data_IF_270285848711
#
_entry.id   IF_270285848711
#
_cell.length_a   1.000
_cell.length_b   1.000
_cell.length_c   1.000
_cell.angle_alpha   90.00
_cell.angle_beta   90.00
_cell.angle_gamma   90.00
#
_symmetry.space_group_name_H-M   'P 1'
#
loop_
_entity.id
_entity.type
_entity.pdbx_description
1 polymer ?
#
# COMPACT_ATOMS: atom_id res chain seq x y z
N UNK A 1 25.87 22.60 4.82
CA UNK A 1 26.29 21.39 6.28
C UNK A 1 27.67 21.17 5.90
N UNK A 2 28.60 21.64 6.16
CA UNK A 2 30.13 20.27 5.56
C UNK A 2 30.02 19.40 6.38
N UNK A 3 30.19 18.36 5.41
CA UNK A 3 30.44 16.62 5.65
C UNK A 3 32.10 16.64 5.71
N UNK A 4 31.75 16.10 7.31
CA UNK A 4 33.26 15.06 7.43
C UNK A 4 33.84 14.27 6.32
N UNK A 5 34.70 14.68 6.34
CA UNK A 5 35.94 13.36 5.34
C UNK A 5 35.80 12.35 5.27
N UNK A 6 35.83 11.61 4.38
CA UNK A 6 35.06 9.72 4.99
C UNK A 6 36.22 9.14 4.84
N UNK A 7 36.95 9.09 3.86
CA UNK A 7 38.33 8.64 2.99
C UNK A 7 38.86 7.99 4.61
N UNK A 8 39.03 6.94 4.38
CA UNK A 8 39.89 5.69 4.76
C UNK A 8 39.88 5.61 6.54
N UNK A 9 38.16 5.82 6.36
CA UNK A 9 37.22 5.56 7.51
C UNK A 9 36.77 4.02 7.34
N UNK A 10 36.33 2.42 8.37
CA UNK A 10 35.77 1.53 8.07
C UNK A 10 34.26 1.83 8.63
N UNK A 11 33.61 0.97 7.72
CA UNK A 11 32.21 0.80 7.59
C UNK A 11 31.62 1.54 8.89
N UNK A 12 31.96 0.45 10.28
CA UNK A 12 31.60 0.69 11.13
C UNK A 12 31.50 2.35 11.15
N UNK A 13 32.79 2.81 11.48
CA UNK A 13 33.11 4.57 11.50
C UNK A 13 32.75 5.73 10.73
N UNK A 14 32.22 5.39 9.62
CA UNK A 14 31.39 5.86 8.16
C UNK A 14 29.99 6.18 8.72
N UNK A 15 29.86 5.35 9.31
CA UNK A 15 28.19 4.89 9.53
C UNK A 15 28.19 5.77 10.78
N UNK A 16 28.89 5.93 12.04
CA UNK A 16 28.92 7.08 13.00
C UNK A 16 29.42 8.17 12.90
N UNK A 17 30.11 8.28 12.15
CA UNK A 17 30.32 10.00 11.78
C UNK A 17 29.38 10.58 10.25
N UNK A 18 28.76 9.51 9.79
CA UNK A 18 27.29 9.99 9.46
C UNK A 18 25.89 9.86 10.25
N UNK A 19 25.72 9.30 11.11
CA UNK A 19 25.16 9.41 12.20
C UNK A 19 25.04 10.85 12.87
N UNK A 20 26.17 11.56 13.37
CA UNK A 20 26.77 12.26 13.92
C UNK A 20 26.13 13.46 13.01
N UNK A 21 26.71 13.65 11.46
CA UNK A 21 26.45 14.52 10.80
C UNK A 21 25.32 14.74 10.70
N UNK A 22 24.52 13.78 10.29
CA UNK A 22 22.84 13.34 10.04
C UNK A 22 21.94 14.28 11.39
N UNK A 23 22.42 15.02 12.90
CA UNK A 23 21.51 15.21 13.45
C UNK A 23 20.58 14.84 13.49
N UNK A 24 20.10 13.42 14.05
CA UNK A 24 18.85 12.68 13.82
C UNK A 24 17.30 13.43 14.66
N UNK A 25 17.79 14.35 15.32
CA UNK A 25 17.35 15.38 16.02
C UNK A 25 16.16 16.14 15.33
N UNK A 26 16.76 16.58 13.74
CA UNK A 26 15.31 17.16 12.72
C UNK A 26 15.27 15.85 12.00
N UNK A 27 15.26 15.03 11.79
CA UNK A 27 14.06 14.02 11.65
C UNK A 27 13.11 13.83 12.80
N UNK A 28 13.44 13.48 13.56
CA UNK A 28 12.72 13.75 14.82
C UNK A 28 10.92 14.68 14.86
N UNK A 29 11.72 16.07 14.33
CA UNK A 29 10.65 17.42 14.26
C UNK A 29 9.53 17.02 13.63
N UNK A 30 9.81 15.80 12.40
CA UNK A 30 8.47 15.25 11.49
C UNK A 30 7.40 13.72 12.54
N UNK A 31 8.28 13.82 13.36
CA UNK A 31 6.92 12.88 14.38
C UNK A 31 6.15 13.39 15.00
N UNK A 32 4.68 12.96 15.47
CA UNK A 32 3.94 13.52 16.02
C UNK A 32 4.16 14.33 17.98
N UNK A 33 5.09 13.29 18.00
CA UNK A 33 5.81 13.25 18.93
C UNK A 33 6.79 14.72 19.65
N UNK A 34 7.50 14.92 18.72
CA UNK A 34 8.32 15.96 18.18
C UNK A 34 7.45 17.50 18.08
N UNK A 35 6.02 17.49 17.13
CA UNK A 35 5.92 18.79 17.07
C UNK A 35 5.25 19.09 18.68
N UNK A 36 4.92 18.46 19.53
CA UNK A 36 4.59 18.70 20.66
C UNK A 36 5.90 19.36 21.74
N UNK A 37 7.05 18.54 21.19
CA UNK A 37 8.12 18.97 21.89
C UNK A 37 8.71 20.61 21.10
N UNK A 38 8.28 20.65 19.69
CA UNK A 38 8.77 22.26 19.43
C UNK A 38 7.37 22.96 19.80
N UNK A 39 6.36 23.00 19.57
CA UNK A 39 5.32 23.78 20.55
C UNK A 39 5.83 24.23 21.82
N UNK A 40 6.58 23.48 22.77
CA UNK A 40 7.08 23.84 24.04
C UNK A 40 8.37 24.96 23.86
N UNK A 41 9.04 24.81 22.70
CA UNK A 41 10.33 24.87 22.89
C UNK A 41 10.47 26.57 21.51
N UNK A 42 9.71 25.91 20.53
CA UNK A 42 9.84 27.28 19.95
C UNK A 42 9.20 28.83 20.48
N UNK A 43 8.68 28.64 22.00
CA UNK A 43 7.94 30.00 22.68
C UNK A 43 9.33 30.87 23.54
N UNK A 44 10.04 29.88 23.65
CA UNK A 44 11.84 30.31 24.21
C UNK A 44 12.36 31.03 22.95
N UNK A 45 12.51 30.83 21.86
CA UNK A 45 13.56 31.53 20.76
C UNK A 45 12.18 32.50 20.23
N UNK A 46 11.38 33.20 20.89
CA UNK A 46 10.56 34.17 20.16
C UNK A 46 9.72 33.62 19.19
N UNK A 47 9.52 32.49 18.52
CA UNK A 47 8.62 32.22 17.74
C UNK A 47 7.68 31.82 17.73
N UNK A 48 6.59 32.23 18.67
CA UNK A 48 5.41 32.13 18.45
C UNK A 48 4.52 31.78 17.73
N UNK A 49 4.69 32.20 16.34
CA UNK A 49 3.44 31.63 15.58
C UNK A 49 4.26 30.20 14.88
N UNK A 50 5.01 29.80 14.63
CA UNK A 50 5.35 28.29 14.99
C UNK A 50 4.85 27.46 15.74
N UNK A 51 5.09 27.60 17.02
CA UNK A 51 5.17 27.24 18.02
C UNK A 51 3.31 26.74 18.33
N UNK A 52 2.58 27.84 18.02
CA UNK A 52 1.16 27.02 17.61
C UNK A 52 0.60 26.53 16.75
N UNK A 53 1.06 26.65 15.47
CA UNK A 53 1.20 25.42 14.46
C UNK A 53 1.41 24.64 14.40
N UNK A 54 2.33 24.12 15.32
CA UNK A 54 2.89 22.63 16.11
C UNK A 54 1.94 22.11 17.08
N UNK A 55 1.74 22.87 17.86
CA UNK A 55 0.45 22.54 18.86
C UNK A 55 -0.60 22.29 18.36
N UNK A 56 -1.34 22.84 17.31
CA UNK A 56 -2.37 22.57 16.47
C UNK A 56 -2.31 21.20 15.81
N UNK A 57 -0.88 21.21 15.50
CA UNK A 57 -0.57 19.68 14.32
C UNK A 57 -0.79 18.47 15.37
N UNK A 58 0.31 18.72 16.65
CA UNK A 58 -0.05 17.74 17.73
C UNK A 58 -0.97 17.70 18.08
N UNK A 59 -1.72 18.37 18.49
CA UNK A 59 -3.45 17.95 19.44
C UNK A 59 -4.34 17.20 18.01
N UNK A 60 -4.19 17.38 16.91
CA UNK A 60 -4.82 17.16 15.67
C UNK A 60 -4.86 15.49 15.13
N UNK A 61 -3.07 15.49 15.38
CA UNK A 61 -2.75 13.96 15.17
C UNK A 61 -3.15 13.24 16.36
N UNK A 62 -2.77 13.58 17.46
CA UNK A 62 -3.17 12.96 18.62
C UNK A 62 -4.74 12.82 19.08
N UNK A 63 -5.62 13.61 18.77
CA UNK A 63 -7.31 13.37 18.58
C UNK A 63 -7.57 12.53 17.62
N UNK A 64 -6.74 12.46 16.66
CA UNK A 64 -7.31 11.67 15.52
C UNK A 64 -6.98 10.33 15.78
N UNK A 65 -5.67 10.02 15.96
CA UNK A 65 -5.26 8.92 16.77
C UNK A 65 -5.96 8.31 17.44
N UNK A 66 -6.46 9.01 19.24
CA UNK A 66 -7.57 8.62 19.94
C UNK A 66 -8.79 8.17 19.18
N UNK A 67 -9.46 9.05 18.42
CA UNK A 67 -10.32 8.38 17.57
C UNK A 67 -10.55 7.59 16.85
N UNK A 68 -9.39 7.24 16.63
CA UNK A 68 -8.89 6.22 15.33
C UNK A 68 -8.64 4.53 16.34
N UNK A 69 -8.06 4.85 17.28
CA UNK A 69 -7.90 3.78 18.39
C UNK A 69 -9.14 3.29 18.99
N UNK A 70 -9.73 4.63 19.37
CA UNK A 70 -11.05 3.90 20.05
C UNK A 70 -12.03 3.87 19.04
N UNK A 71 -12.01 3.83 17.78
CA UNK A 71 -12.80 3.53 17.21
C UNK A 71 -12.47 1.64 16.45
N UNK A 72 -11.33 1.53 16.33
CA UNK A 72 -10.96 0.09 16.46
C UNK A 72 -10.86 -0.87 17.54
N UNK A 73 -10.58 -0.18 18.63
CA UNK A 73 -10.81 -0.68 19.58
C UNK A 73 -12.41 -1.52 20.38
N UNK A 74 -13.51 0.09 19.54
CA UNK A 74 -14.56 -0.09 19.80
C UNK A 74 -15.26 -1.34 18.80
N UNK A 75 -14.33 -1.35 17.75
CA UNK A 75 -14.39 -2.47 16.72
C UNK A 75 -13.96 -4.40 16.65
N UNK A 76 -13.26 -3.98 17.67
CA UNK A 76 -12.40 -5.40 18.00
C UNK A 76 -13.23 -5.82 19.39
N UNK A 77 -13.59 -5.23 20.08
CA UNK A 77 -14.42 -5.30 21.90
C UNK A 77 -15.87 -5.38 21.10
N UNK A 78 -16.18 -4.88 20.33
CA UNK A 78 -17.33 -5.53 19.79
C UNK A 78 -17.41 -6.75 19.37
N UNK A 79 -16.30 -7.83 19.71
CA UNK A 79 -16.23 -9.16 19.13
C UNK A 79 -17.36 -9.76 18.21
N UNK A 80 -17.43 -9.45 16.72
CA UNK A 80 -17.63 -9.99 16.36
C UNK A 80 -16.65 -11.49 16.26
N UNK A 81 -17.16 -12.16 17.36
CA UNK A 81 -17.45 -13.31 17.35
C UNK A 81 -18.04 -13.64 16.17
N UNK A 82 -17.75 -14.23 15.19
CA UNK A 82 -18.06 -14.90 14.08
C UNK A 82 -19.20 -15.63 13.97
N UNK A 83 -20.43 -14.72 14.38
CA UNK A 83 -22.01 -15.04 14.34
C UNK A 83 -22.07 -14.94 12.90
N UNK A 84 -22.04 -15.72 12.34
CA UNK A 84 -22.69 -16.79 11.15
C UNK A 84 -23.58 -16.27 10.71
N UNK A 85 -24.20 -14.76 10.42
CA UNK A 85 -25.28 -13.98 9.49
C UNK A 85 -25.01 -13.85 8.15
N UNK A 86 -25.68 -15.21 7.49
CA UNK A 86 -25.79 -15.74 5.93
C UNK A 86 -27.33 -14.08 6.16
N UNK A 87 -26.50 -12.75 5.94
CA UNK A 87 -26.74 -11.79 5.63
C UNK A 87 -26.86 -11.86 3.91
N UNK A 88 -27.98 -12.49 3.34
CA UNK A 88 -28.24 -12.08 1.85
C UNK A 88 -28.36 -10.60 1.60
N UNK A 89 -27.00 -10.01 1.00
CA UNK A 89 -26.83 -8.71 0.87
C UNK A 89 -27.99 -8.76 -0.42
N UNK A 90 -28.94 -8.48 -0.21
CA UNK A 90 -30.57 -7.48 -0.63
C UNK A 90 -29.65 -6.08 -2.25
N UNK A 91 -28.84 -6.80 -2.70
CA UNK A 91 -28.59 -5.75 -3.69
C UNK A 91 -29.54 -5.02 -5.24
N UNK A 92 -30.99 -4.77 -3.92
CA UNK A 92 -31.97 -4.55 -4.99
C UNK A 92 -31.85 -2.81 -5.37
N UNK A 93 -30.33 -1.76 -4.45
CA UNK A 93 -30.59 -0.77 -5.39
C UNK A 93 -29.37 -0.31 -6.00
N UNK A 94 -28.89 -1.36 -6.33
CA UNK A 94 -27.64 -1.34 -7.47
C UNK A 94 -27.66 -2.04 -8.69
N UNK A 95 -28.81 -2.51 -9.12
CA UNK A 95 -28.87 -2.96 -10.40
C UNK A 95 -29.04 -2.26 -11.66
N UNK A 96 -27.54 -1.31 -12.10
CA UNK A 96 -26.96 -0.42 -12.63
C UNK A 96 -26.57 -1.41 -13.76
N UNK A 97 -26.76 -1.13 -14.94
CA UNK A 97 -26.67 -1.74 -16.69
C UNK A 97 -24.94 -1.80 -16.73
N UNK A 98 -24.10 -2.05 -15.43
CA UNK A 98 -22.65 -1.75 -16.05
C UNK A 98 -22.00 -2.79 -17.42
N UNK A 99 -21.50 -2.39 -17.85
CA UNK A 99 -20.52 -2.58 -19.15
C UNK A 99 -19.79 -4.17 -19.06
N UNK A 100 -20.17 -5.26 -19.63
CA UNK A 100 -19.86 -6.50 -18.99
C UNK A 100 -20.62 -7.31 -17.95
N UNK A 101 -19.80 -8.62 -17.80
CA UNK A 101 -21.19 -10.00 -17.24
C UNK A 101 -21.21 -9.33 -15.73
N UNK A 102 -22.77 -9.55 -15.71
CA UNK A 102 -22.96 -8.92 -14.47
C UNK A 102 -22.77 -9.92 -13.17
N UNK A 103 -22.36 -10.84 -13.27
CA UNK A 103 -21.83 -11.93 -12.15
C UNK A 103 -20.40 -10.96 -11.95
N UNK A 104 -19.54 -10.63 -12.50
CA UNK A 104 -18.38 -9.38 -11.78
C UNK A 104 -18.80 -8.80 -11.26
N UNK A 105 -19.89 -7.92 -11.41
CA UNK A 105 -20.13 -6.29 -11.13
C UNK A 105 -20.84 -7.11 -9.65
N UNK A 106 -21.48 -7.99 -9.28
CA UNK A 106 -22.27 -8.83 -8.68
C UNK A 106 -21.08 -9.35 -7.14
N UNK A 107 -19.68 -9.77 -7.70
CA UNK A 107 -18.66 -10.14 -7.03
C UNK A 107 -18.28 -8.54 -6.39
N UNK A 108 -17.69 -8.14 -7.91
CA UNK A 108 -17.06 -6.94 -7.05
C UNK A 108 -17.79 -5.89 -6.01
N UNK A 109 -18.65 -5.76 -6.37
CA UNK A 109 -20.04 -5.53 -5.07
C UNK A 109 -19.75 -6.18 -4.17
N UNK A 110 -19.85 -7.35 -3.74
CA UNK A 110 -19.63 -8.02 -2.51
C UNK A 110 -18.11 -7.68 -2.08
N UNK A 111 -17.13 -7.64 -2.70
CA UNK A 111 -15.64 -8.02 -2.45
C UNK A 111 -15.63 -6.14 -1.59
N UNK A 112 -16.20 -5.52 -2.49
CA UNK A 112 -16.13 -3.79 -1.67
C UNK A 112 -16.46 -3.72 -0.45
N UNK A 113 -17.75 -4.51 -0.10
CA UNK A 113 -18.30 -4.31 0.91
C UNK A 113 -17.40 -5.04 1.90
N UNK A 114 -16.93 -6.51 1.84
CA UNK A 114 -16.38 -7.10 2.54
C UNK A 114 -14.77 -6.25 2.75
N UNK A 115 -14.26 -5.52 2.14
CA UNK A 115 -12.92 -4.83 2.04
C UNK A 115 -13.01 -4.21 3.14
N UNK A 116 -14.61 -3.17 2.83
CA UNK A 116 -15.02 -1.77 3.86
C UNK A 116 -14.98 -2.54 5.35
N UNK A 117 -15.54 -3.28 5.45
CA UNK A 117 -15.87 -4.22 7.02
C UNK A 117 -14.92 -5.01 7.64
N UNK A 118 -13.71 -5.15 6.60
CA UNK A 118 -12.68 -5.83 7.49
C UNK A 118 -11.78 -4.86 8.48
N UNK A 119 -11.28 -5.56 9.56
CA UNK A 119 -10.40 -4.85 10.18
C UNK A 119 -9.38 -5.03 9.76
N UNK A 120 -9.00 -5.86 8.85
CA UNK A 120 -7.53 -5.57 8.59
C UNK A 120 -6.92 -4.91 7.55
N UNK A 121 -8.27 -4.63 6.36
CA UNK A 121 -8.45 -3.59 5.29
C UNK A 121 -7.82 -2.26 6.05
N UNK A 122 -8.92 -1.93 7.55
CA UNK A 122 -8.66 -0.83 7.62
C UNK A 122 -7.35 -0.95 8.56
N UNK A 123 -7.07 -1.63 9.28
CA UNK A 123 -5.61 -1.36 9.76
C UNK A 123 -4.36 -1.27 8.50
N UNK A 124 -4.48 -2.00 7.44
CA UNK A 124 -3.39 -2.13 6.08
C UNK A 124 -3.25 0.00 5.98
N UNK A 125 -5.11 0.43 5.37
CA UNK A 125 -5.08 1.83 5.43
C UNK A 125 -4.44 2.55 6.71
N UNK A 126 -4.24 2.11 7.75
CA UNK A 126 -4.03 3.01 9.14
C UNK A 126 -2.28 2.75 9.18
N UNK A 127 -1.67 2.03 8.65
CA UNK A 127 -0.28 1.51 8.85
C UNK A 127 0.34 1.99 7.54
N UNK A 128 -0.37 2.10 6.45
CA UNK A 128 -0.17 2.90 5.11
C UNK A 128 1.02 4.30 5.40
N UNK A 129 -0.02 5.43 6.01
CA UNK A 129 1.15 6.53 5.89
C UNK A 129 2.67 6.29 6.67
N UNK A 130 2.88 5.51 7.45
CA UNK A 130 4.10 4.84 8.45
C UNK A 130 5.04 4.44 7.57
N UNK A 131 4.54 3.54 6.98
CA UNK A 131 5.47 2.59 5.59
C UNK A 131 5.94 4.18 4.62
N UNK A 132 5.08 4.93 3.85
CA UNK A 132 5.07 6.68 3.07
C UNK A 132 6.11 7.04 3.51
N UNK A 133 5.77 7.27 5.10
CA UNK A 133 6.80 8.10 5.77
C UNK A 133 7.84 7.76 5.52
N UNK A 134 8.12 6.23 5.57
CA UNK A 134 9.78 5.56 6.35
C UNK A 134 10.15 4.93 5.09
N UNK A 135 9.65 4.74 3.57
CA UNK A 135 10.26 4.58 2.42
C UNK A 135 10.34 6.26 1.50
N UNK A 136 9.28 7.22 1.46
CA UNK A 136 9.08 8.43 0.92
C UNK A 136 9.33 9.07 1.28
N UNK A 137 9.11 10.04 2.37
CA UNK A 137 9.20 11.32 3.17
C UNK A 137 10.91 11.61 3.42
N UNK A 138 11.22 10.28 4.13
CA UNK A 138 12.68 10.17 5.11
C UNK A 138 13.76 10.23 4.08
N UNK A 139 13.73 9.21 2.86
CA UNK A 139 15.05 9.23 2.16
C UNK A 139 14.95 10.86 1.38
N UNK A 140 13.93 11.49 0.92
CA UNK A 140 13.81 12.45 0.34
C UNK A 140 14.18 13.84 0.83
N UNK A 141 13.89 13.79 2.31
CA UNK A 141 14.52 15.20 2.89
C UNK A 141 16.07 14.92 2.94
N UNK A 142 16.32 13.27 3.48
CA UNK A 142 17.94 13.18 3.52
C UNK A 142 18.64 13.50 2.58
N UNK A 143 18.01 13.13 1.12
CA UNK A 143 19.01 13.57 0.16
C UNK A 143 18.75 15.08 -0.78
N UNK A 144 17.51 16.05 -0.14
CA UNK A 144 17.46 17.55 -0.22
C UNK A 144 18.14 17.90 0.81
N UNK A 145 18.53 17.60 1.61
CA UNK A 145 19.57 18.37 2.60
C UNK A 145 21.05 17.81 2.74
N UNK A 146 21.54 16.70 2.13
CA UNK A 146 22.69 16.75 1.10
C UNK A 146 22.94 17.04 -0.32
N UNK A 147 21.47 17.80 -1.51
CA UNK A 147 22.33 18.17 -2.40
C UNK A 147 22.25 19.47 -2.43
N UNK A 148 23.31 20.02 -3.12
CA UNK A 148 23.75 21.37 -3.37
C UNK A 148 22.59 22.37 -3.82
N UNK A 149 22.14 23.53 -3.51
CA UNK A 149 20.97 24.94 -3.98
C UNK A 149 20.61 24.52 -5.26
N UNK A 150 21.91 24.60 -6.12
CA UNK A 150 21.83 25.08 -7.63
C UNK A 150 21.77 23.69 -8.68
N UNK A 151 21.76 22.53 -7.93
CA UNK A 151 22.23 21.21 -8.22
C UNK A 151 20.54 20.47 -9.01
N UNK A 152 20.71 20.10 -10.16
CA UNK A 152 19.39 19.35 -10.67
C UNK A 152 18.50 18.53 -10.33
N UNK A 153 18.76 17.77 -8.93
CA UNK A 153 18.32 17.33 -7.81
C UNK A 153 17.00 17.71 -7.36
N UNK A 154 16.58 19.12 -7.48
CA UNK A 154 15.67 19.76 -6.74
C UNK A 154 14.94 19.56 -7.82
N UNK A 155 15.45 19.34 -8.96
CA UNK A 155 14.16 19.31 -10.06
C UNK A 155 13.54 17.30 -10.05
N UNK A 156 14.43 16.99 -9.83
CA UNK A 156 14.12 15.74 -9.86
C UNK A 156 13.35 14.53 -8.13
N UNK A 157 13.53 15.71 -7.27
CA UNK A 157 13.23 14.63 -6.20
C UNK A 157 12.08 14.91 -6.02
N UNK A 158 11.04 15.52 -6.22
CA UNK A 158 9.78 15.71 -6.47
C UNK A 158 8.72 13.88 -7.05
N UNK A 159 10.07 13.75 -8.30
CA UNK A 159 9.71 12.64 -9.08
C UNK A 159 9.80 11.31 -8.05
N UNK A 160 10.88 11.11 -7.80
CA UNK A 160 11.29 10.22 -7.04
C UNK A 160 10.91 10.38 -5.36
N UNK A 161 10.18 10.87 -4.65
CA UNK A 161 9.13 11.10 -3.64
C UNK A 161 8.32 10.31 -4.25
N UNK A 162 7.43 10.70 -5.21
CA UNK A 162 6.16 9.95 -6.10
C UNK A 162 6.19 8.67 -6.18
N UNK A 163 7.76 8.51 -6.74
CA UNK A 163 7.59 6.44 -6.92
C UNK A 163 7.63 6.37 -5.74
N UNK A 164 8.37 6.36 -4.67
CA UNK A 164 8.82 5.68 -3.21
C UNK A 164 6.91 5.56 -2.90
N UNK A 165 6.84 6.95 -2.36
CA UNK A 165 5.29 7.24 -2.28
C UNK A 165 4.10 6.06 -2.78
N UNK A 166 4.55 5.95 -4.20
CA UNK A 166 3.50 5.02 -4.75
C UNK A 166 3.83 3.39 -4.62
N UNK A 167 4.70 3.21 -4.72
CA UNK A 167 5.71 1.61 -4.16
C UNK A 167 5.13 1.42 -2.92
N UNK A 168 5.49 2.58 -1.73
CA UNK A 168 4.72 2.16 -0.40
C UNK A 168 3.17 2.20 -0.47
N UNK A 169 2.43 2.81 -1.16
CA UNK A 169 0.99 2.91 -1.35
C UNK A 169 0.63 1.05 -1.90
N UNK A 170 1.61 0.50 -2.69
CA UNK A 170 1.32 -0.50 -3.28
C UNK A 170 1.63 -1.39 -1.72
N UNK A 171 2.85 -1.56 -1.40
CA UNK A 171 3.54 -2.20 -0.75
C UNK A 171 2.20 -3.07 0.87
N UNK A 172 1.32 -1.05 1.49
CA UNK A 172 0.72 -1.45 2.21
C UNK A 172 -0.59 -2.58 2.02
N UNK A 173 -0.84 -2.42 0.97
CA UNK A 173 -2.44 -2.55 0.08
C UNK A 173 -1.91 -4.31 -0.11
N UNK A 174 -0.56 -4.86 -0.60
CA UNK A 174 -0.33 -6.34 -0.87
C UNK A 174 -0.87 -7.15 -0.33
N UNK A 175 -0.63 -6.68 1.45
CA UNK A 175 -1.07 -7.48 2.34
C UNK A 175 -2.79 -7.83 2.27
N UNK A 176 -3.52 -6.95 1.61
CA UNK A 176 -5.04 -7.28 1.47
C UNK A 176 -5.29 -8.63 0.15
N UNK A 177 -4.22 -8.39 -0.70
CA UNK A 177 -4.66 -9.17 -2.13
C UNK A 177 -3.90 -10.26 -1.54
N UNK A 178 -2.95 -10.44 -0.67
CA UNK A 178 -2.05 -11.99 -0.28
C UNK A 178 -2.51 -12.68 0.50
N UNK A 179 -3.80 -12.55 1.46
CA UNK A 179 -4.13 -12.60 2.22
C UNK A 179 -5.88 -12.70 2.29
N UNK A 180 -6.29 -12.12 0.91
CA UNK A 180 -7.76 -12.08 0.54
C UNK A 180 -9.10 -13.23 0.62
N UNK A 181 -8.24 -14.31 0.70
CA UNK A 181 -9.20 -15.75 1.26
C UNK A 181 -9.08 -16.19 2.24
N UNK A 182 -8.11 -15.70 3.29
CA UNK A 182 -8.40 -15.71 4.64
C UNK A 182 -8.29 -14.96 5.65
N UNK A 183 -8.27 -13.99 5.34
CA UNK A 183 -9.00 -12.59 6.25
C UNK A 183 -10.01 -11.55 5.64
N UNK A 184 -10.27 -11.67 4.22
CA UNK A 184 -11.08 -10.64 3.10
C UNK A 184 -12.24 -11.21 2.96
N UNK A 185 -12.31 -12.53 2.38
CA UNK A 185 -13.35 -12.95 1.84
C UNK A 185 -13.95 -15.03 2.87
N UNK A 186 -13.12 -15.01 3.91
CA UNK A 186 -13.35 -15.81 4.71
C UNK A 186 -14.86 -16.85 5.09
N UNK A 187 -15.86 -15.80 4.71
CA UNK A 187 -17.30 -16.51 4.81
C UNK A 187 -17.63 -16.93 3.44
N UNK A 188 -17.45 -15.89 2.62
CA UNK A 188 -17.67 -15.79 1.72
C UNK A 188 -16.71 -17.01 0.16
N UNK A 189 -15.93 -17.55 0.40
CA UNK A 189 -15.47 -18.30 -0.20
C UNK A 189 -16.08 -19.73 -0.35
N UNK A 190 -16.34 -20.36 1.07
CA UNK A 190 -17.15 -21.45 0.90
C UNK A 190 -18.28 -21.42 -0.21
N UNK A 191 -19.20 -19.83 -0.01
CA UNK A 191 -20.20 -19.58 -0.68
C UNK A 191 -19.82 -19.97 -2.55
N UNK A 192 -18.96 -19.17 -2.79
CA UNK A 192 -18.74 -19.02 -3.64
C UNK A 192 -17.68 -20.20 -4.49
N UNK A 193 -17.17 -21.05 -3.52
CA UNK A 193 -16.36 -22.48 -3.81
C UNK A 193 -17.80 -23.26 -4.45
N UNK A 194 -18.87 -23.27 -3.97
CA UNK A 194 -20.54 -24.12 -4.62
C UNK A 194 -21.16 -23.07 -5.16
N UNK A 195 -20.78 -21.84 -5.65
CA UNK A 195 -21.60 -21.08 -6.51
C UNK A 195 -21.21 -21.16 -8.09
N UNK A 196 -22.51 -21.31 -9.56
CA UNK A 196 -21.84 -21.63 -10.39
C UNK A 196 -21.10 -20.47 -11.30
N UNK A 197 -20.43 -20.01 -10.70
CA UNK A 197 -19.25 -18.63 -10.83
C UNK A 197 -18.21 -18.73 -11.65
N UNK A 198 -17.85 -18.83 -12.78
CA UNK A 198 -16.15 -18.94 -13.16
C UNK A 198 -15.45 -18.17 -12.26
N UNK A 199 -14.00 -19.40 -11.71
CA UNK A 199 -13.49 -19.08 -10.62
C UNK A 199 -12.52 -17.73 -11.15
N UNK A 200 -12.66 -17.60 -12.38
CA UNK A 200 -11.33 -16.29 -13.25
C UNK A 200 -12.59 -15.20 -12.47
N UNK A 201 -13.65 -14.90 -13.04
CA UNK A 201 -14.46 -13.97 -12.43
C UNK A 201 -14.19 -13.35 -10.76
N UNK A 202 -14.01 -14.33 -9.87
CA UNK A 202 -13.77 -14.46 -8.49
C UNK A 202 -12.09 -13.14 -8.39
N UNK A 203 -11.06 -14.25 -9.19
CA UNK A 203 -9.83 -13.61 -9.07
C UNK A 203 -9.71 -12.05 -9.95
N UNK A 204 -10.84 -11.76 -10.19
CA UNK A 204 -10.03 -10.55 -10.94
C UNK A 204 -11.17 -9.34 -9.94
N UNK A 205 -12.63 -10.10 -9.93
CA UNK A 205 -12.98 -9.34 -8.97
C UNK A 205 -12.46 -8.84 -7.60
N UNK A 206 -11.61 -9.28 -7.11
CA UNK A 206 -10.57 -9.13 -6.22
C UNK A 206 -9.63 -8.42 -6.14
N UNK A 207 -9.16 -8.79 -7.51
CA UNK A 207 -7.70 -7.79 -7.60
C UNK A 207 -8.16 -6.37 -8.25
N UNK A 208 -9.42 -6.02 -9.07
CA UNK A 208 -10.24 -4.90 -9.08
C UNK A 208 -9.88 -4.04 -7.70
N UNK A 209 -11.24 -5.07 -7.05
CA UNK A 209 -11.56 -4.24 -5.62
C UNK A 209 -9.79 -3.55 -4.84
N UNK A 210 -8.90 -4.39 -4.85
CA UNK A 210 -7.73 -4.23 -4.29
C UNK A 210 -7.15 -2.79 -5.40
N UNK A 211 -7.37 -2.67 -6.42
CA UNK A 211 -6.55 -2.03 -6.96
C UNK A 211 -7.51 -0.37 -6.97
N UNK A 212 -8.54 -0.52 -6.51
CA UNK A 212 -9.22 1.06 -6.38
C UNK A 212 -9.13 1.16 -5.10
N UNK A 213 -8.72 0.47 -4.28
CA UNK A 213 -7.92 0.94 -3.07
C UNK A 213 -6.71 1.15 -2.94
N UNK A 214 -6.09 0.72 -4.04
CA UNK A 214 -4.49 1.11 -4.05
C UNK A 214 -4.11 2.57 -5.16
N UNK A 215 -5.32 2.81 -6.04
CA UNK A 215 -5.47 4.13 -7.04
C UNK A 215 -5.48 5.36 -6.04
N UNK A 216 -6.61 5.04 -4.87
CA UNK A 216 -7.36 5.98 -4.40
C UNK A 216 -5.94 6.11 -2.58
N UNK A 217 -4.91 5.20 -2.02
CA UNK A 217 -4.42 5.39 -1.49
C UNK A 217 -2.99 6.31 -2.14
N UNK A 218 -2.92 5.99 -3.62
CA UNK A 218 -1.75 6.53 -3.96
C UNK A 218 -2.30 7.91 -4.33
N UNK A 219 -3.15 8.35 -5.25
CA UNK A 219 -3.85 9.89 -5.03
C UNK A 219 -3.36 10.66 -3.98
N UNK A 220 -3.84 10.04 -2.72
CA UNK A 220 -4.18 10.56 -1.55
C UNK A 220 -2.54 11.18 -1.29
N UNK A 221 -1.46 10.14 -1.31
CA UNK A 221 -0.24 10.43 -0.89
C UNK A 221 0.55 11.07 -2.29
N UNK A 222 0.02 11.40 -3.62
CA UNK A 222 0.41 11.87 -4.30
C UNK A 222 0.05 13.60 -4.87
N UNK A 223 -0.92 13.76 -3.93
CA UNK A 223 -1.57 14.93 -3.94
C UNK A 223 -0.73 16.17 -2.91
N UNK A 224 -0.44 15.59 -2.02
CA UNK A 224 0.81 16.57 -1.28
C UNK A 224 1.84 17.08 -1.94
N UNK A 225 2.43 15.75 -2.80
CA UNK A 225 3.79 16.52 -3.22
C UNK A 225 3.48 17.28 -4.47
N UNK A 226 2.43 16.37 -5.16
CA UNK A 226 2.19 17.49 -6.24
C UNK A 226 1.47 18.99 -6.32
N UNK A 227 0.95 19.19 -4.85
CA UNK A 227 0.85 20.30 -4.12
C UNK A 227 1.76 21.36 -4.22
N UNK A 228 2.93 20.61 -3.07
CA UNK A 228 4.12 21.18 -2.60
C UNK A 228 5.26 21.74 -3.88
N UNK A 229 5.28 20.71 -4.50
CA UNK A 229 6.09 21.06 -5.38
C UNK A 229 5.34 21.99 -6.60
N UNK A 230 4.26 21.89 -6.80
CA UNK A 230 3.82 22.39 -7.99
C UNK A 230 3.60 21.48 -9.08
N UNK A 231 4.40 20.00 -9.12
CA UNK A 231 4.64 19.42 -10.35
C UNK A 231 3.10 18.51 -10.43
N UNK A 232 2.26 18.82 -11.39
CA UNK A 232 1.01 18.03 -11.70
C UNK A 232 1.57 16.44 -12.02
N UNK A 233 2.91 16.59 -13.22
CA UNK A 233 2.63 15.44 -13.61
C UNK A 233 3.31 14.31 -12.33
N UNK A 234 3.72 14.36 -11.36
CA UNK A 234 3.59 13.47 -10.53
C UNK A 234 2.48 13.12 -10.48
N UNK A 235 0.92 13.24 -10.09
CA UNK A 235 0.06 12.71 -10.09
C UNK A 235 -0.08 11.82 -11.27
N UNK A 236 -0.50 12.42 -12.57
CA UNK A 236 -0.27 11.64 -13.32
C UNK A 236 0.55 10.42 -13.81
N UNK A 237 1.39 10.90 -13.17
CA UNK A 237 2.92 9.11 -13.72
C UNK A 237 3.01 8.71 -12.60
N UNK A 238 2.87 8.73 -11.21
CA UNK A 238 2.51 8.35 -9.71
C UNK A 238 1.56 7.00 -10.18
N UNK A 239 0.15 7.55 -10.87
CA UNK A 239 -1.13 7.09 -10.85
C UNK A 239 -0.34 5.79 -12.10
N UNK A 240 -0.19 6.19 -13.07
CA UNK A 240 0.12 5.37 -14.27
C UNK A 240 1.09 4.02 -13.64
N UNK A 241 2.03 4.81 -12.84
CA UNK A 241 2.99 3.64 -11.97
C UNK A 241 1.98 2.85 -10.93
N UNK A 242 0.92 3.57 -10.22
CA UNK A 242 0.33 2.92 -9.15
C UNK A 242 -0.89 1.32 -9.96
N UNK A 243 -1.00 2.03 -11.21
CA UNK A 243 -1.94 0.88 -11.95
C UNK A 243 -0.90 -0.46 -12.44
N UNK A 244 0.10 0.23 -12.80
CA UNK A 244 1.12 -0.89 -13.56
C UNK A 244 1.55 -1.61 -12.36
N UNK A 245 1.66 -1.11 -11.44
CA UNK A 245 2.37 -2.03 -10.54
C UNK A 245 1.21 -2.69 -10.11
N UNK A 246 -0.32 -2.48 -9.71
CA UNK A 246 -0.55 -3.14 -9.28
C UNK A 246 -1.60 -4.66 -10.57
N UNK A 247 -1.43 -3.77 -10.92
CA UNK A 247 -1.34 -4.83 -12.58
C UNK A 247 -0.46 -6.32 -12.42
N UNK A 248 0.31 -6.26 -12.68
CA UNK A 248 1.56 -6.75 -13.16
C UNK A 248 1.53 -7.59 -11.51
N UNK A 249 1.33 -7.13 -10.48
CA UNK A 249 1.87 -7.88 -9.04
C UNK A 249 0.26 -8.94 -8.65
N UNK A 250 -0.16 -8.84 -8.89
CA UNK A 250 -1.68 -9.43 -9.46
C UNK A 250 -2.02 -10.48 -9.25
N UNK A 251 -1.11 -11.59 -10.17
CA UNK A 251 -0.90 -12.29 -10.25
C UNK A 251 -0.12 -13.16 -9.30
N UNK A 252 0.84 -12.53 -8.52
CA UNK A 252 1.57 -13.25 -7.73
C UNK A 252 0.89 -13.28 -6.10
N UNK A 253 0.40 -12.15 -5.89
CA UNK A 253 -0.53 -11.93 -4.87
C UNK A 253 -1.92 -12.90 -4.81
N UNK A 254 -2.33 -13.04 -5.88
CA UNK A 254 -3.43 -14.00 -6.30
C UNK A 254 -2.76 -15.37 -5.82
N UNK A 255 -1.97 -15.85 -6.44
CA UNK A 255 -1.09 -16.93 -6.23
C UNK A 255 -0.52 -16.99 -5.02
N UNK A 256 -0.46 -16.28 -4.22
CA UNK A 256 0.36 -16.49 -2.83
C UNK A 256 -1.04 -16.07 -2.05
N UNK A 257 -2.02 -15.64 -2.03
CA UNK A 257 -3.30 -16.04 -1.75
C UNK A 257 -4.05 -17.55 -1.59
N UNK A 258 -3.91 -17.91 -2.79
CA UNK A 258 -4.43 -19.45 -2.75
C UNK A 258 -3.09 -20.29 -2.40
N UNK A 259 -1.89 -20.02 -2.24
CA UNK A 259 -0.65 -21.22 -1.56
C UNK A 259 -1.26 -20.82 0.02
N UNK A 260 -1.62 -19.56 0.32
CA UNK A 260 -1.00 -19.06 1.60
C UNK A 260 -2.92 -19.51 2.69
N UNK A 261 -3.82 -19.35 2.42
CA UNK A 261 -5.34 -19.37 2.85
C UNK A 261 -5.14 -20.27 4.18
N UNK A 262 -4.16 -20.97 4.75
CA UNK A 262 -3.84 -21.65 6.02
C UNK A 262 -3.46 -20.71 6.68
N UNK A 263 -2.78 -19.38 6.66
CA UNK A 263 -1.61 -18.83 7.19
C UNK A 263 -2.11 -17.70 8.60
N UNK A 264 -3.33 -17.32 7.73
CA UNK A 264 -3.89 -15.91 9.32
C UNK A 264 -4.69 -16.36 10.10
N UNK A 265 -4.73 -16.81 11.21
CA UNK A 265 -5.67 -16.83 12.17
C UNK A 265 -5.33 -15.42 12.86
N UNK A 266 -7.05 -14.91 13.17
CA UNK A 266 -7.44 -13.22 13.75
C UNK A 266 -6.52 -13.54 14.88
N UNK A 267 -7.25 -14.79 15.77
CA UNK A 267 -6.88 -14.86 17.02
C UNK A 267 -5.54 -14.75 17.35
N UNK A 268 -4.37 -15.62 16.53
CA UNK A 268 -3.22 -16.22 17.36
C UNK A 268 -2.15 -14.91 15.89
N UNK A 269 -2.40 -13.67 16.55
CA UNK A 269 -1.67 -12.65 15.95
C UNK A 269 0.06 -12.93 15.93
N UNK A 270 0.21 -14.09 15.61
CA UNK A 270 1.69 -14.69 16.00
C UNK A 270 2.21 -15.10 13.96
N UNK A 271 3.49 -14.14 14.10
CA UNK A 271 4.45 -13.80 13.55
C UNK A 271 4.83 -14.96 12.45
N UNK A 272 4.28 -15.94 12.22
CA UNK A 272 4.74 -17.11 11.25
C UNK A 272 4.04 -17.53 10.16
N UNK A 273 5.06 -17.24 9.01
CA UNK A 273 4.92 -17.46 7.47
C UNK A 273 4.11 -16.81 6.51
N UNK A 274 3.55 -15.73 6.78
CA UNK A 274 2.55 -15.11 5.87
C UNK A 274 3.11 -14.14 4.96
N UNK A 275 4.01 -13.27 5.89
CA UNK A 275 5.15 -12.17 4.92
C UNK A 275 5.67 -12.43 3.89
N UNK A 276 6.87 -13.84 4.10
CA UNK A 276 7.63 -13.50 3.31
C UNK A 276 7.48 -13.95 1.94
N UNK A 277 6.30 -14.42 1.28
CA UNK A 277 5.79 -15.03 0.27
C UNK A 277 5.86 -13.79 -0.54
N UNK A 278 4.70 -12.60 0.24
CA UNK A 278 4.41 -11.17 -0.42
C UNK A 278 5.73 -10.56 -0.47
N UNK A 279 6.98 -10.59 0.54
CA UNK A 279 8.05 -10.08 0.23
C UNK A 279 8.71 -10.33 -1.09
N UNK A 280 9.16 -11.97 -1.23
CA UNK A 280 9.63 -12.43 -2.16
C UNK A 280 8.75 -12.40 -3.63
N UNK A 281 7.89 -12.19 -4.07
CA UNK A 281 7.02 -11.53 -4.46
C UNK A 281 7.39 -10.33 -5.43
N UNK A 282 7.56 -9.50 -4.14
CA UNK A 282 7.81 -8.16 -4.84
C UNK A 282 8.86 -7.93 -5.80
N UNK A 283 10.30 -8.61 -5.33
CA UNK A 283 11.24 -7.99 -6.57
C UNK A 283 10.69 -8.42 -8.01
N UNK A 284 9.85 -10.00 -8.16
CA UNK A 284 9.75 -10.19 -9.65
C UNK A 284 8.46 -9.68 -10.18
N UNK A 285 7.86 -8.98 -9.27
CA UNK A 285 6.33 -8.26 -9.68
C UNK A 285 6.74 -6.60 -10.10
N UNK A 286 7.70 -5.78 -9.31
CA UNK A 286 8.02 -4.57 -9.21
C UNK A 286 9.26 -4.02 -10.15
N UNK A 287 10.18 -4.80 -10.05
CA UNK A 287 11.49 -4.35 -10.83
C UNK A 287 10.95 -4.35 -12.43
N UNK A 288 10.17 -5.22 -13.06
CA UNK A 288 9.99 -4.94 -14.45
C UNK A 288 9.05 -3.38 -14.65
N UNK A 289 8.51 -2.88 -13.70
CA UNK A 289 7.68 -2.25 -14.04
C UNK A 289 8.55 -0.87 -13.57
N UNK A 290 9.24 -1.01 -12.81
CA UNK A 290 10.01 -0.08 -12.61
C UNK A 290 11.19 0.84 -13.27
N UNK A 291 11.85 -0.72 -14.05
CA UNK A 291 12.34 -0.46 -14.83
C UNK A 291 12.29 -0.21 -16.33
N UNK A 292 10.83 -0.29 -16.75
CA UNK A 292 10.06 0.13 -17.70
C UNK A 292 9.20 1.52 -17.73
N UNK A 293 9.45 2.28 -16.62
CA UNK A 293 8.84 3.45 -16.32
C UNK A 293 9.43 4.48 -15.90
N UNK A 294 10.21 4.23 -14.54
CA UNK A 294 10.60 4.84 -14.03
C UNK A 294 12.12 5.32 -14.31
N UNK A 295 13.10 4.33 -15.26
CA UNK A 295 14.37 3.94 -15.79
C UNK A 295 14.30 5.08 -16.99
N UNK A 296 13.60 4.65 -18.17
CA UNK A 296 13.51 5.41 -18.67
C UNK A 296 13.24 6.89 -18.84
N UNK A 297 11.90 7.49 -17.81
CA UNK A 297 11.79 8.71 -17.54
C UNK A 297 13.32 8.98 -16.82
N UNK A 298 13.89 8.90 -16.38
CA UNK A 298 15.17 9.41 -15.73
C UNK A 298 16.28 9.24 -16.69
N UNK A 299 16.71 8.68 -17.45
CA UNK A 299 17.49 8.24 -18.23
C UNK A 299 17.11 9.06 -19.37
N UNK A 300 16.11 8.91 -20.42
CA UNK A 300 15.56 9.79 -21.60
C UNK A 300 14.33 9.37 -21.81
N UNK A 301 13.43 10.39 -21.29
CA UNK A 301 12.30 10.88 -21.71
C UNK A 301 11.24 9.99 -22.62
N UNK A 302 12.25 10.28 -24.00
CA UNK A 302 11.07 10.18 -25.20
C UNK A 302 11.19 8.37 -25.23
N UNK A 303 12.01 7.76 -24.96
CA UNK A 303 12.00 6.04 -24.39
C UNK A 303 10.39 5.74 -23.52
N UNK A 304 10.15 6.83 -23.09
CA UNK A 304 8.76 6.05 -22.27
C UNK A 304 7.29 6.36 -23.58
N UNK A 305 7.33 6.61 -24.68
CA UNK A 305 6.87 6.30 -26.02
C UNK A 305 6.36 4.84 -26.10
N UNK A 306 7.77 4.41 -26.06
CA UNK A 306 7.97 2.82 -26.58
C UNK A 306 7.84 1.75 -25.24
N UNK A 307 8.24 2.45 -24.18
CA UNK A 307 8.52 1.64 -22.50
C UNK A 307 6.78 1.55 -21.80
N UNK A 308 5.93 2.40 -22.05
CA UNK A 308 4.89 2.64 -20.95
C UNK A 308 3.84 1.76 -22.21
N UNK A 309 3.99 1.92 -23.58
CA UNK A 309 2.92 0.51 -24.40
C UNK A 309 3.63 -0.61 -23.91
N UNK A 310 4.75 -1.06 -23.94
CA UNK A 310 5.73 -2.30 -23.26
C UNK A 310 5.15 -2.60 -22.30
N UNK A 311 5.35 -1.84 -21.03
CA UNK A 311 4.55 -2.04 -19.72
C UNK A 311 3.37 -1.87 -19.52
N UNK A 312 2.41 -1.61 -20.03
CA UNK A 312 1.19 -2.22 -20.00
C UNK A 312 0.75 -3.51 -20.75
N UNK A 313 1.61 -4.06 -21.93
CA UNK A 313 1.51 -5.13 -22.24
C UNK A 313 1.64 -6.09 -21.75
N UNK A 314 2.93 -6.02 -20.70
CA UNK A 314 3.61 -6.66 -20.05
C UNK A 314 2.44 -6.86 -18.84
N UNK A 315 2.20 -6.03 -18.39
CA UNK A 315 0.94 -6.30 -16.96
C UNK A 315 -0.07 -6.48 -17.58
N UNK A 316 -0.91 -6.33 -18.61
CA UNK A 316 -1.99 -7.49 -19.40
C UNK A 316 -1.85 -8.37 -19.23
N UNK A 317 -0.88 -9.01 -20.29
CA UNK A 317 -0.53 -9.71 -21.07
C UNK A 317 0.15 -11.01 -19.39
N UNK A 318 0.70 -10.42 -18.46
CA UNK A 318 0.95 -11.70 -17.18
C UNK A 318 -0.57 -11.60 -16.49
N UNK A 319 -1.20 -10.71 -16.63
CA UNK A 319 -2.42 -11.13 -16.22
C UNK A 319 -3.71 -12.09 -16.78
N UNK A 320 -3.63 -11.98 -18.00
CA UNK A 320 -4.35 -12.56 -19.05
C UNK A 320 -3.91 -14.47 -19.17
N UNK A 321 -2.62 -14.17 -19.03
CA UNK A 321 -2.01 -15.38 -19.46
C UNK A 321 -2.23 -16.65 -17.56
N UNK A 322 -1.86 -15.69 -16.89
CA UNK A 322 -1.80 -16.49 -15.07
C UNK A 322 -3.42 -16.81 -14.98
N UNK A 323 -4.37 -16.14 -15.37
CA UNK A 323 -5.31 -16.39 -14.66
C UNK A 323 -6.38 -17.57 -15.05
N UNK A 324 -5.63 -18.52 -15.88
CA UNK A 324 -6.37 -19.64 -16.56
C UNK A 324 -5.69 -20.72 -15.60
N UNK A 325 -4.34 -20.85 -15.20
CA UNK A 325 -3.82 -21.48 -14.33
C UNK A 325 -4.07 -21.02 -13.07
N UNK A 326 -3.85 -20.01 -12.39
CA UNK A 326 -4.59 -19.75 -11.19
C UNK A 326 -6.04 -19.83 -10.96
N UNK A 327 -6.78 -19.85 -11.33
CA UNK A 327 -8.41 -20.43 -11.90
C UNK A 327 -8.79 -22.02 -11.29
N UNK A 328 -7.79 -22.50 -12.13
CA UNK A 328 -7.29 -24.02 -12.13
C UNK A 328 -6.87 -24.88 -10.63
N UNK A 329 -5.86 -23.72 -10.61
CA UNK A 329 -4.99 -24.24 -8.94
C UNK A 329 -5.91 -23.95 -7.39
N UNK A 330 -7.01 -22.95 -7.93
CA UNK A 330 -7.94 -22.17 -6.92
C UNK A 330 -8.86 -23.70 -7.26
N UNK A 331 -9.35 -24.10 -8.22
CA UNK A 331 -10.25 -25.40 -8.27
C UNK A 331 -9.71 -26.84 -7.29
N UNK A 332 -8.67 -26.79 -7.53
CA UNK A 332 -7.63 -28.00 -7.22
C UNK A 332 -7.32 -27.96 -6.04
N UNK A 333 -7.63 -26.41 -5.05
CA UNK A 333 -7.09 -26.34 -3.67
C UNK A 333 -8.46 -25.87 -2.81
N UNK A 334 -9.45 -25.70 -3.69
CA UNK A 334 -10.82 -25.56 -3.29
C UNK A 334 -11.18 -26.03 -1.89
N UNK A 335 -11.18 -27.65 -2.13
CA UNK A 335 -11.15 -28.65 -0.65
C UNK A 335 -10.18 -27.87 0.46
N UNK A 336 -9.06 -28.24 0.49
CA UNK A 336 -8.00 -27.50 0.87
C UNK A 336 -8.52 -26.06 1.87
N UNK A 337 -9.07 -25.44 0.85
CA UNK A 337 -9.04 -24.17 1.90
C UNK A 337 -10.12 -23.78 2.87
N UNK A 338 -11.34 -24.64 2.25
CA UNK A 338 -12.25 -24.88 2.89
C UNK A 338 -12.19 -25.42 4.39
N UNK A 339 -11.63 -26.97 4.31
CA UNK A 339 -10.93 -27.08 5.47
C UNK A 339 -10.68 -26.45 6.59
N UNK A 340 -9.42 -25.55 5.66
CA UNK A 340 -8.48 -24.49 6.59
C UNK A 340 -9.28 -23.76 6.98
N UNK A 341 -10.56 -23.08 6.27
CA UNK A 341 -11.33 -22.22 7.39
C UNK A 341 -12.18 -22.37 7.90
N UNK A 342 -13.02 -24.08 7.93
CA UNK A 342 -13.67 -24.30 8.74
C UNK A 342 -13.42 -24.91 9.99
N UNK A 343 -12.21 -25.46 10.34
CA UNK A 343 -11.23 -26.33 11.13
C UNK A 343 -10.65 -24.82 12.47
N UNK A 344 -11.16 -23.67 11.81
CA UNK A 344 -10.65 -22.39 12.58
C UNK A 344 -12.17 -21.61 13.10
N UNK A 345 -12.84 -22.26 12.95
CA UNK A 345 -14.63 -22.03 13.14
C UNK A 345 -15.10 -22.79 14.31
#
# INVERSE_FOLDING_TARGET
IALPDLSGLSFVESTEALLFAFRPSRLLFWLPTTWASGALAYPVLGRWGAAVALLVLALAAGLGLLWWHSRLVARLMQGAGIRLRTQRVRSERWQRNWPGPPQLWALLLKDWICLRRSPATAQALAMSPLVALGLGVVPVVLVRGLAAPDSGWHQTLPILVAVLLTVAANLALTSISSNYFGTVDRDGLATLLLSPVDRRYVLISGNLAALVLAMALSLLFLLPVALLSGMWVVIVGGLVLALLLNVSAAPLYTLVGILGARRQNVENWNQDTGNLWTLLAWPFAIAPALLLVVVPYLLWRPALLVTLPLAVVYAVGLNLLTLRPLARLLDRRAGQIVQAVSEQS
#
